data_IF_928375664186
#
_entry.id   IF_928375664186
#
_cell.length_a   1.000
_cell.length_b   1.000
_cell.length_c   1.000
_cell.angle_alpha   90.00
_cell.angle_beta   90.00
_cell.angle_gamma   90.00
#
_symmetry.space_group_name_H-M   'P 1'
#
loop_
_entity.id
_entity.type
_entity.pdbx_description
1 polymer ?
#
# COMPACT_ATOMS: atom_id res chain seq x y z
N UNK A 1 -7.96 1.64 -12.95
CA UNK A 1 -6.64 1.12 -11.75
C UNK A 1 -6.94 0.34 -10.69
N UNK A 2 -6.87 -0.41 -10.24
CA UNK A 2 -7.24 -0.87 -8.64
C UNK A 2 -5.24 -1.24 -8.06
N UNK A 3 -4.43 -0.75 -7.10
CA UNK A 3 -3.17 -1.22 -6.71
C UNK A 3 -3.83 -1.94 -5.67
N UNK A 4 -3.23 -3.48 -6.02
CA UNK A 4 -3.35 -3.74 -4.86
C UNK A 4 -1.82 -4.97 -4.38
N UNK A 5 -1.98 -4.70 -2.92
CA UNK A 5 -0.85 -5.14 -2.64
C UNK A 5 -1.09 -6.66 -2.07
N UNK A 6 -0.98 -7.70 -2.81
CA UNK A 6 -1.11 -9.09 -2.87
C UNK A 6 -0.62 -9.91 -1.22
N UNK A 7 -1.19 -10.64 -0.97
CA UNK A 7 -0.76 -11.82 -0.14
C UNK A 7 -0.59 -13.43 -0.68
N UNK A 8 0.48 -13.99 -1.07
CA UNK A 8 0.73 -15.14 -1.99
C UNK A 8 0.09 -16.56 -1.14
N UNK A 9 -0.13 -16.16 -0.24
CA UNK A 9 -1.02 -17.20 0.72
C UNK A 9 -1.73 -17.60 0.67
N UNK A 10 -1.86 -19.39 -0.53
CA UNK A 10 -2.95 -19.65 -1.48
C UNK A 10 -3.79 -19.99 -0.68
N UNK A 11 -3.92 -20.44 0.46
CA UNK A 11 -5.47 -20.79 1.05
C UNK A 11 -6.08 -19.77 2.43
N UNK A 12 -5.78 -18.41 2.84
CA UNK A 12 -5.61 -17.89 3.87
C UNK A 12 -7.17 -17.38 3.39
N UNK A 13 -7.94 -16.80 4.37
CA UNK A 13 -9.24 -15.78 3.92
C UNK A 13 -8.46 -13.88 3.73
N UNK A 14 -8.80 -13.58 2.57
CA UNK A 14 -7.99 -12.44 2.19
C UNK A 14 -8.59 -11.04 3.47
N UNK A 15 -7.06 -11.49 4.15
CA UNK A 15 -7.18 -10.60 6.10
C UNK A 15 -6.14 -9.62 6.17
N UNK A 16 -4.96 -9.59 5.09
CA UNK A 16 -4.28 -8.89 4.91
C UNK A 16 -3.56 -7.40 3.89
N UNK A 17 -4.47 -7.97 3.04
CA UNK A 17 -4.15 -7.20 1.28
C UNK A 17 -4.82 -5.98 1.90
N UNK A 18 -3.96 -5.01 1.21
CA UNK A 18 -4.77 -3.55 0.94
C UNK A 18 -4.77 -3.08 -0.66
N UNK A 19 -5.59 -2.05 -0.57
CA UNK A 19 -6.05 -1.75 -1.93
C UNK A 19 -6.11 -0.22 -1.93
N UNK A 20 -6.00 0.08 -3.18
CA UNK A 20 -6.31 1.17 -3.33
C UNK A 20 -6.96 1.54 -4.62
N UNK A 21 -8.09 2.63 -4.41
CA UNK A 21 -9.16 2.69 -5.28
C UNK A 21 -8.58 4.32 -6.04
N UNK A 22 -8.01 4.57 -7.40
CA UNK A 22 -8.11 5.50 -7.89
C UNK A 22 -8.91 6.23 -8.73
N UNK A 23 -9.31 7.35 -8.90
CA UNK A 23 -10.32 8.25 -9.63
C UNK A 23 -9.10 8.19 -11.07
N UNK A 24 -10.12 8.50 -12.20
CA UNK A 24 -9.48 8.61 -13.47
C UNK A 24 -8.47 9.48 -13.67
N UNK A 25 -8.68 10.81 -13.23
CA UNK A 25 -7.38 11.67 -12.71
C UNK A 25 -6.07 11.20 -12.36
N UNK A 26 -6.20 10.87 -11.12
CA UNK A 26 -5.11 10.43 -10.21
C UNK A 26 -4.16 9.16 -10.80
N UNK A 27 -5.22 8.43 -11.32
CA UNK A 27 -4.24 7.15 -12.46
C UNK A 27 -3.41 7.81 -13.33
N UNK A 28 -3.68 8.95 -14.24
CA UNK A 28 -2.81 9.51 -15.09
C UNK A 28 -1.32 10.28 -14.52
N UNK A 29 -2.21 10.66 -13.40
CA UNK A 29 -0.91 11.09 -12.90
C UNK A 29 -0.07 10.32 -11.68
N UNK A 30 -0.21 9.04 -11.66
CA UNK A 30 1.08 7.95 -11.21
C UNK A 30 2.38 8.16 -12.14
N UNK A 31 3.41 8.44 -10.96
CA UNK A 31 4.57 7.82 -11.20
C UNK A 31 5.13 6.88 -11.06
N UNK A 32 5.19 6.10 -9.71
CA UNK A 32 5.21 5.14 -9.54
C UNK A 32 4.83 4.41 -8.35
N UNK A 33 4.56 3.30 -7.69
CA UNK A 33 3.83 2.51 -6.93
C UNK A 33 4.60 1.79 -6.85
N UNK A 34 4.50 1.23 -5.67
CA UNK A 34 5.69 -0.32 -4.87
C UNK A 34 4.50 -0.54 -3.58
N UNK A 35 4.68 -2.02 -3.67
CA UNK A 35 3.49 -2.63 -2.11
C UNK A 35 4.83 -3.41 -1.32
N UNK A 36 4.99 -3.27 -0.46
CA UNK A 36 5.93 -3.78 0.93
C UNK A 36 5.10 -4.53 1.86
N UNK A 37 5.39 -5.57 1.29
CA UNK A 37 4.38 -7.01 1.67
C UNK A 37 2.91 -6.89 1.45
N UNK A 38 2.20 -7.42 2.13
CA UNK A 38 0.49 -7.15 2.33
C UNK A 38 -0.07 -6.46 2.11
N UNK A 39 0.55 -5.61 3.53
CA UNK A 39 -0.29 -4.63 4.14
C UNK A 39 -0.14 -2.74 3.67
N UNK A 40 1.43 -3.05 2.96
CA UNK A 40 1.40 -1.61 2.92
C UNK A 40 1.54 -1.34 1.35
N UNK A 41 1.19 0.06 0.74
CA UNK A 41 0.96 0.17 -0.59
C UNK A 41 1.39 2.00 -0.73
N UNK A 42 2.89 1.92 -1.16
CA UNK A 42 3.06 3.61 -1.78
C UNK A 42 2.88 4.08 -3.13
N UNK A 43 2.27 5.08 -3.08
CA UNK A 43 2.22 5.52 -4.27
C UNK A 43 2.41 7.21 -4.40
N UNK A 44 3.00 7.33 -5.58
CA UNK A 44 3.81 8.52 -5.65
C UNK A 44 2.58 9.13 -7.20
N UNK A 45 2.39 10.80 -7.07
CA UNK A 45 1.88 11.36 -8.20
C UNK A 45 2.58 12.44 -8.53
N UNK A 46 2.92 12.80 -10.17
CA UNK A 46 2.98 14.24 -10.19
C UNK A 46 2.06 15.02 -10.68
N UNK A 47 2.28 16.21 -9.62
CA UNK A 47 0.87 16.94 -9.55
C UNK A 47 0.98 18.02 -10.30
N UNK A 48 0.11 18.77 -11.00
CA UNK A 48 -0.31 19.91 -11.29
C UNK A 48 1.43 21.01 -11.51
N UNK A 49 1.92 20.86 -10.47
CA UNK A 49 3.29 21.60 -10.28
C UNK A 49 4.07 20.73 -10.77
N UNK A 50 5.07 20.76 -11.97
CA UNK A 50 5.57 19.15 -12.58
C UNK A 50 7.18 19.45 -11.41
N UNK A 51 7.70 20.28 -10.53
CA UNK A 51 8.56 20.05 -9.76
C UNK A 51 8.33 18.77 -8.36
N UNK A 52 6.79 19.01 -8.46
CA UNK A 52 5.72 18.58 -6.91
C UNK A 52 5.60 17.18 -7.61
N UNK A 53 6.26 15.98 -6.69
CA UNK A 53 5.57 15.09 -6.78
C UNK A 53 4.62 14.68 -4.94
N UNK A 54 3.66 13.93 -4.94
CA UNK A 54 3.15 14.09 -3.54
C UNK A 54 2.75 12.41 -3.77
N UNK A 55 3.72 11.84 -1.89
CA UNK A 55 3.70 10.90 -2.27
C UNK A 55 2.38 9.98 -0.74
N UNK A 56 2.07 9.29 -1.35
CA UNK A 56 0.76 8.69 -0.65
C UNK A 56 0.96 7.47 -0.29
N UNK A 57 1.23 6.84 1.08
CA UNK A 57 1.81 5.52 1.45
C UNK A 57 0.05 5.23 2.34
N UNK A 58 -0.63 3.77 1.80
CA UNK A 58 -1.93 3.48 2.65
C UNK A 58 -1.26 1.76 2.99
N UNK A 59 -1.81 1.86 4.34
CA UNK A 59 -1.71 0.79 5.28
C UNK A 59 -2.55 0.32 6.13
N UNK A 60 -2.62 -0.80 6.27
CA UNK A 60 -3.23 -1.51 7.34
C UNK A 60 -2.53 -2.07 8.60
N UNK A 61 -2.56 -1.51 9.55
CA UNK A 61 -1.98 -1.92 10.90
C UNK A 61 -2.31 -3.04 11.24
N UNK A 62 -1.20 -3.87 12.43
CA UNK A 62 -1.27 -5.28 12.96
C UNK A 62 -2.58 -5.31 13.59
N UNK A 63 -3.48 -5.73 14.20
CA UNK A 63 -4.29 -6.06 15.12
C UNK A 63 -3.67 -6.04 16.62
N UNK A 64 -4.32 -5.74 17.68
CA UNK A 64 -3.90 -6.38 19.03
C UNK A 64 -3.82 -7.62 19.03
N UNK A 65 -4.46 -8.50 18.59
CA UNK A 65 -4.13 -10.18 18.70
C UNK A 65 -3.01 -10.71 18.13
N UNK A 66 -2.11 -9.95 17.01
CA UNK A 66 -1.03 -9.94 16.39
C UNK A 66 -0.14 -10.44 17.00
N UNK A 67 0.64 -11.40 17.12
CA UNK A 67 2.32 -11.55 17.44
C UNK A 67 3.32 -10.78 17.11
N UNK A 68 3.91 -10.30 18.47
CA UNK A 68 4.44 -9.16 18.37
C UNK A 68 5.55 -9.15 17.23
N UNK A 69 6.39 -10.53 17.20
CA UNK A 69 6.80 -10.53 15.67
C UNK A 69 6.57 -9.96 14.35
N UNK A 70 5.59 -10.22 14.19
CA UNK A 70 4.81 -9.65 12.69
C UNK A 70 4.39 -8.35 13.30
N UNK A 71 4.17 -7.38 14.59
CA UNK A 71 3.95 -6.02 14.47
C UNK A 71 5.33 -5.61 14.27
N UNK A 72 6.77 -6.28 14.78
CA UNK A 72 7.61 -5.47 14.15
C UNK A 72 8.17 -5.65 13.02
N UNK A 73 8.45 -6.74 12.11
CA UNK A 73 7.95 -6.66 10.97
C UNK A 73 7.57 -5.51 10.37
N UNK A 74 6.27 -5.26 10.61
CA UNK A 74 5.09 -5.05 9.83
C UNK A 74 5.79 -2.78 10.14
N UNK A 75 5.94 -2.78 11.10
CA UNK A 75 6.98 -1.74 11.70
C UNK A 75 8.30 -1.12 11.36
N UNK A 76 9.14 -2.16 10.92
CA UNK A 76 10.29 -2.19 10.30
C UNK A 76 10.19 -1.65 8.93
N UNK A 77 9.00 -2.25 8.04
CA UNK A 77 9.43 -1.80 6.56
C UNK A 77 8.54 -0.43 6.45
N UNK A 78 7.90 0.08 7.05
CA UNK A 78 7.06 1.29 7.43
C UNK A 78 8.01 2.51 6.95
#
# INVERSE_FOLDING_TARGET
>A
MLLYSEYEERNTPHTQGVTLILSKEARKSIKRWECHGSRIIEVSFKTKWERITMNVTQFYAPTNDSNDDDKDQFYERL
#
